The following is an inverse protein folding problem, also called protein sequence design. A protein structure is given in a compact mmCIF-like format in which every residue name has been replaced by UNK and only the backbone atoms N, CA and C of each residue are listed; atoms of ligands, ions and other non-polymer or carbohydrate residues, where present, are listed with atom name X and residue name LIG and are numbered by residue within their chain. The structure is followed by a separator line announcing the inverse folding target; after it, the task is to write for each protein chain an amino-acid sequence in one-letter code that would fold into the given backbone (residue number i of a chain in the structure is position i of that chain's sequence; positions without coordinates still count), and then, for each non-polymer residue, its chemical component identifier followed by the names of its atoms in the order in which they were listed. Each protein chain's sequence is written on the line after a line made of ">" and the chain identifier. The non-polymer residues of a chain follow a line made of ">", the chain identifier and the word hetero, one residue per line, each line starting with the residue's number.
data_IF_416271495700
#
_entry.id   IF_416271495700
#
_cell.length_a   1.000
_cell.length_b   1.000
_cell.length_c   1.000
_cell.angle_alpha   90.00
_cell.angle_beta   90.00
_cell.angle_gamma   90.00
#
_symmetry.space_group_name_H-M   'P 1'
#
loop_
_entity.id
_entity.type
_entity.pdbx_description
1 polymer ?
#
# COMPACT_ATOMS: atom_id res chain seq x y z
N UNK A 1 15.49 -20.41 -12.34
CA UNK A 1 14.21 -20.06 -12.66
C UNK A 1 13.57 -20.00 -11.33
N UNK A 2 12.37 -19.51 -11.20
CA UNK A 2 11.66 -19.75 -9.48
C UNK A 2 11.32 -20.96 -9.60
N UNK A 3 11.30 -21.70 -8.57
CA UNK A 3 10.75 -23.23 -8.16
C UNK A 3 8.97 -23.08 -8.24
N UNK A 4 8.35 -21.93 -8.08
CA UNK A 4 6.93 -21.77 -8.09
C UNK A 4 6.40 -20.38 -8.50
N UNK A 5 5.29 -20.60 -8.75
CA UNK A 5 4.89 -18.98 -9.75
C UNK A 5 3.75 -18.86 -9.43
N UNK A 6 2.97 -19.38 -8.22
CA UNK A 6 1.63 -19.21 -7.43
C UNK A 6 1.38 -17.59 -6.71
N UNK A 7 -0.12 -17.26 -6.60
CA UNK A 7 0.10 -15.45 -5.93
C UNK A 7 0.50 -15.89 -4.66
N UNK A 8 1.42 -15.26 -3.93
CA UNK A 8 2.35 -15.34 -2.52
C UNK A 8 3.45 -15.79 -2.28
N UNK A 9 4.09 -16.39 -3.68
CA UNK A 9 5.16 -17.06 -3.74
C UNK A 9 6.43 -15.76 -3.79
N UNK A 10 7.38 -15.77 -2.90
CA UNK A 10 8.56 -14.86 -3.25
C UNK A 10 9.48 -15.04 -3.85
N UNK A 11 10.03 -14.13 -4.87
CA UNK A 11 11.08 -14.21 -5.94
C UNK A 11 11.71 -13.27 -5.85
N UNK A 12 12.91 -13.79 -6.83
CA UNK A 12 13.52 -12.41 -7.31
C UNK A 12 13.58 -11.66 -8.53
N UNK A 13 13.54 -10.46 -8.62
CA UNK A 13 13.90 -10.15 -10.03
C UNK A 13 14.44 -9.30 -10.13
N UNK A 14 15.24 -9.31 -11.07
CA UNK A 14 16.43 -8.46 -11.92
C UNK A 14 15.86 -7.00 -12.45
N UNK A 15 15.81 -5.82 -12.20
CA UNK A 15 15.01 -4.56 -12.66
C UNK A 15 15.94 -3.86 -13.65
N UNK A 16 17.18 -3.81 -13.42
CA UNK A 16 18.37 -3.14 -14.11
C UNK A 16 18.89 -3.97 -13.73
N UNK A 17 20.32 -4.10 -14.71
CA UNK A 17 21.66 -4.74 -14.67
C UNK A 17 22.13 -4.78 -13.41
N UNK A 18 22.44 -5.85 -12.81
CA UNK A 18 22.89 -6.32 -11.15
C UNK A 18 22.48 -5.40 -10.21
N UNK A 19 20.88 -5.39 -10.55
CA UNK A 19 19.92 -4.69 -9.70
C UNK A 19 18.70 -5.86 -9.67
N UNK A 20 18.91 -6.21 -8.19
CA UNK A 20 17.65 -7.15 -8.33
C UNK A 20 16.66 -7.56 -6.36
N UNK A 21 15.82 -7.42 -6.88
CA UNK A 21 14.32 -6.94 -5.90
C UNK A 21 14.22 -7.82 -5.41
N UNK A 22 14.30 -8.24 -3.65
CA UNK A 22 13.20 -9.64 -3.42
C UNK A 22 11.26 -9.25 -3.65
N UNK A 23 10.55 -9.59 -4.48
CA UNK A 23 9.20 -9.59 -5.22
C UNK A 23 8.35 -10.78 -4.67
N UNK A 24 6.96 -10.17 -4.35
CA UNK A 24 5.90 -10.97 -4.11
C UNK A 24 4.96 -11.48 -5.65
N UNK A 25 4.72 -12.60 -5.76
CA UNK A 25 3.71 -12.56 -6.74
C UNK A 25 2.48 -11.96 -6.55
N UNK A 26 1.46 -11.33 -7.27
CA UNK A 26 0.74 -10.33 -6.55
C UNK A 26 -0.92 -10.79 -7.32
N UNK A 27 -0.35 -11.00 -8.84
CA UNK A 27 -1.17 -11.83 -9.99
C UNK A 27 -0.91 -12.86 -11.18
N UNK A 28 -1.74 -13.48 -11.34
CA UNK A 28 -1.18 -14.20 -12.74
C UNK A 28 -1.63 -13.54 -13.73
N UNK A 29 -1.59 -13.35 -14.58
CA UNK A 29 -2.18 -12.96 -15.84
C UNK A 29 -2.55 -13.64 -16.37
N UNK A 30 -3.87 -13.91 -17.53
CA UNK A 30 -4.45 -15.15 -18.56
C UNK A 30 -4.77 -14.32 -19.90
N UNK A 31 -4.80 -13.45 -19.90
CA UNK A 31 -5.22 -12.07 -20.86
C UNK A 31 -4.58 -11.95 -22.37
N UNK A 32 -3.49 -13.21 -22.32
CA UNK A 32 -3.22 -13.06 -23.59
C UNK A 32 -3.67 -14.63 -23.77
N UNK A 33 -4.48 -15.24 -24.78
CA UNK A 33 -4.99 -16.25 -25.61
C UNK A 33 -3.62 -16.24 -26.45
N UNK A 34 -3.03 -17.55 -26.20
CA UNK A 34 -2.33 -17.84 -27.99
C UNK A 34 -1.05 -17.99 -27.34
N UNK A 35 -0.39 -18.03 -26.40
CA UNK A 35 1.08 -18.48 -26.05
C UNK A 35 1.35 -18.70 -24.66
N UNK A 36 2.38 -20.05 -24.65
CA UNK A 36 3.25 -20.67 -23.62
C UNK A 36 3.59 -19.44 -22.86
N UNK A 37 3.43 -18.39 -22.67
CA UNK A 37 3.87 -17.06 -21.86
C UNK A 37 3.13 -17.23 -20.41
N UNK A 38 3.68 -17.26 -19.41
CA UNK A 38 3.00 -16.60 -18.37
C UNK A 38 3.26 -15.32 -18.09
N UNK A 39 2.52 -14.47 -17.76
CA UNK A 39 2.94 -12.85 -17.12
C UNK A 39 2.29 -12.83 -15.75
N UNK A 40 2.89 -12.08 -14.97
CA UNK A 40 2.82 -12.10 -13.75
C UNK A 40 2.66 -10.28 -13.06
N UNK A 41 2.00 -9.66 -12.15
CA UNK A 41 2.54 -8.97 -11.68
C UNK A 41 2.39 -9.17 -10.30
N UNK A 42 3.73 -8.31 -10.11
CA UNK A 42 4.92 -8.21 -8.54
C UNK A 42 5.12 -7.30 -7.65
N UNK A 43 4.89 -7.22 -6.43
CA UNK A 43 5.01 -5.52 -5.27
C UNK A 43 7.02 -6.53 -5.14
N UNK A 44 7.49 -5.07 -5.57
CA UNK A 44 8.92 -5.12 -4.42
C UNK A 44 8.55 -5.30 -2.95
N UNK A 45 8.57 -6.27 -2.22
CA UNK A 45 8.60 -6.14 -0.12
C UNK A 45 9.01 -5.15 -0.18
N UNK A 46 10.06 -4.89 -0.13
CA UNK A 46 11.23 -3.63 0.14
C UNK A 46 11.17 -2.27 0.26
N UNK A 47 10.11 -2.21 -1.43
CA UNK A 47 10.18 -0.56 -1.87
C UNK A 47 8.50 -0.57 -1.37
N UNK A 48 7.67 -1.65 -1.75
CA UNK A 48 6.15 -1.49 -2.30
C UNK A 48 5.73 -1.34 -3.44
N UNK A 49 6.55 -0.85 -4.23
CA UNK A 49 7.13 -0.51 -6.13
C UNK A 49 6.26 -2.00 -6.69
N UNK A 50 5.26 -1.96 -7.35
CA UNK A 50 4.24 -2.77 -8.57
C UNK A 50 5.36 -2.82 -9.66
N UNK A 51 5.47 -3.81 -9.94
CA UNK A 51 6.23 -4.15 -11.24
C UNK A 51 4.73 -5.41 -12.37
N UNK A 52 3.97 -4.26 -13.38
CA UNK A 52 3.45 -5.29 -13.97
C UNK A 52 3.69 -6.07 -14.62
N UNK A 53 3.15 -6.95 -15.60
CA UNK A 53 3.28 -8.02 -16.59
C UNK A 53 5.10 -8.06 -16.99
N UNK A 54 5.13 -9.01 -16.04
CA UNK A 54 6.35 -9.53 -16.14
C UNK A 54 6.87 -10.81 -16.24
N UNK A 55 7.27 -11.70 -17.68
CA UNK A 55 7.68 -13.15 -18.13
C UNK A 55 7.87 -13.63 -16.48
N UNK A 56 7.33 -14.63 -16.32
CA UNK A 56 7.48 -15.40 -15.28
C UNK A 56 9.21 -15.97 -15.15
N UNK A 57 9.74 -15.77 -16.54
CA UNK A 57 11.02 -16.20 -16.98
C UNK A 57 12.01 -15.70 -16.47
N UNK A 58 11.88 -14.61 -16.39
CA UNK A 58 12.56 -13.14 -15.80
C UNK A 58 12.64 -13.73 -13.95
N UNK A 59 11.72 -14.58 -13.07
CA UNK A 59 12.23 -14.42 -11.98
C UNK A 59 12.75 -16.03 -11.45
N UNK A 60 13.72 -15.44 -10.58
CA UNK A 60 15.05 -16.43 -10.25
C UNK A 60 14.08 -16.55 -8.58
N UNK A 61 14.85 -18.00 -8.01
CA UNK A 61 14.95 -18.39 -6.84
C UNK A 61 15.24 -17.21 -6.20
N UNK A 62 14.62 -17.17 -4.78
CA UNK A 62 15.42 -16.64 -3.91
C UNK A 62 15.98 -17.39 -2.93
N UNK A 63 17.38 -16.93 -2.67
CA UNK A 63 17.78 -17.79 -1.51
C UNK A 63 17.61 -17.79 -0.25
N UNK A 64 17.57 -18.92 0.52
CA UNK A 64 16.41 -18.90 1.80
C UNK A 64 17.35 -17.76 2.97
N UNK A 65 18.16 -17.17 2.51
CA UNK A 65 19.38 -16.00 3.72
C UNK A 65 18.52 -14.90 3.45
N UNK A 66 18.07 -15.10 2.12
CA UNK A 66 17.40 -13.93 1.84
C UNK A 66 15.78 -13.49 2.04
N UNK A 67 15.41 -14.89 1.72
CA UNK A 67 13.98 -15.03 1.95
C UNK A 67 13.62 -14.23 3.23
N UNK A 68 14.70 -14.96 4.37
CA UNK A 68 14.18 -15.07 5.74
C UNK A 68 14.66 -13.10 6.46
N UNK A 69 15.29 -12.50 5.16
CA UNK A 69 15.12 -11.02 5.64
C UNK A 69 14.11 -10.53 6.29
N UNK A 70 14.07 -9.72 7.55
CA UNK A 70 12.56 -8.65 7.27
C UNK A 70 12.46 -7.76 6.54
N UNK A 71 10.96 -7.59 6.34
CA UNK A 71 10.34 -6.16 5.59
C UNK A 71 10.04 -5.31 6.43
N UNK A 72 10.79 -3.87 6.04
CA UNK A 72 10.30 -2.81 6.80
C UNK A 72 8.94 -2.11 6.51
N UNK A 73 8.18 -1.96 4.83
CA UNK A 73 7.78 -1.63 4.65
C UNK A 73 6.18 -1.67 5.09
N UNK A 74 5.68 -0.51 4.97
CA UNK A 74 4.53 -0.34 5.28
C UNK A 74 3.36 -0.01 4.06
N UNK A 75 2.42 -0.64 3.43
CA UNK A 75 1.60 0.23 2.72
C UNK A 75 0.45 0.95 3.72
N UNK A 76 -0.01 2.33 2.87
CA UNK A 76 -0.35 3.18 3.96
C UNK A 76 -1.42 3.64 3.28
N UNK A 77 -3.10 3.37 3.60
CA UNK A 77 -4.38 3.89 2.81
C UNK A 77 -4.46 5.39 3.69
N UNK A 78 -5.32 6.12 3.26
CA UNK A 78 -5.70 7.09 3.66
C UNK A 78 -7.38 6.72 4.05
N UNK A 79 -8.08 6.66 5.12
CA UNK A 79 -9.23 6.59 5.59
C UNK A 79 -10.36 7.16 5.23
N UNK A 80 -10.99 6.91 4.96
CA UNK A 80 -12.74 7.35 4.54
C UNK A 80 -11.84 8.42 3.43
N UNK A 81 -11.67 8.23 2.25
CA UNK A 81 -11.38 9.09 1.26
C UNK A 81 -11.48 8.50 0.23
N UNK A 82 -12.91 8.44 -0.82
CA UNK A 82 -12.20 8.26 -2.09
C UNK A 82 -12.47 9.10 -3.42
N UNK A 83 -12.27 8.74 -4.70
CA UNK A 83 -11.65 9.96 -5.38
C UNK A 83 -13.10 10.68 -5.80
N UNK A 84 -12.84 11.85 -6.39
CA UNK A 84 -13.81 13.25 -6.62
C UNK A 84 -14.33 12.53 -7.51
N UNK A 85 -15.98 13.16 -7.85
CA UNK A 85 -16.78 12.77 -8.73
C UNK A 85 -17.21 11.15 -9.17
N UNK A 86 -16.99 10.36 -8.49
CA UNK A 86 -17.67 8.94 -8.24
C UNK A 86 -16.81 8.11 -9.32
N UNK A 87 -15.62 8.12 -9.66
CA UNK A 87 -14.47 8.42 -10.19
C UNK A 87 -14.02 6.90 -9.50
N UNK A 88 -14.21 5.75 -10.36
CA UNK A 88 -13.41 4.66 -10.19
C UNK A 88 -12.21 4.27 -9.61
N UNK A 89 -11.45 5.23 -10.22
CA UNK A 89 -9.87 5.09 -9.96
C UNK A 89 -9.45 6.69 -9.65
N UNK A 90 -8.42 6.69 -8.82
CA UNK A 90 -7.77 7.99 -8.71
C UNK A 90 -7.34 9.03 -10.13
N UNK A 91 -7.45 10.00 -10.41
CA UNK A 91 -6.98 10.85 -11.25
C UNK A 91 -5.46 11.22 -11.39
N UNK A 92 -4.70 11.49 -12.40
CA UNK A 92 -3.71 12.01 -12.13
C UNK A 92 -3.32 13.43 -11.63
N UNK A 93 -4.39 14.20 -11.63
CA UNK A 93 -4.80 15.06 -10.87
C UNK A 93 -3.92 15.38 -9.44
N UNK A 94 -5.14 13.96 -9.31
CA UNK A 94 -5.04 13.67 -7.63
C UNK A 94 -3.66 13.68 -6.90
N UNK A 95 -3.19 12.44 -8.19
CA UNK A 95 -1.92 12.00 -7.99
C UNK A 95 -0.78 13.22 -7.87
N UNK A 96 -0.50 13.85 -8.79
CA UNK A 96 0.06 14.93 -8.67
C UNK A 96 -0.12 15.56 -7.73
N UNK A 97 -1.39 16.22 -7.27
CA UNK A 97 -1.57 16.64 -5.76
C UNK A 97 -1.45 16.44 -4.77
N UNK A 98 -1.30 15.12 -4.53
CA UNK A 98 -0.52 14.38 -3.11
C UNK A 98 1.23 14.79 -3.11
N UNK A 99 1.49 14.65 -4.51
CA UNK A 99 2.91 14.78 -4.68
C UNK A 99 3.19 15.91 -4.55
N UNK A 100 2.70 17.32 -4.63
CA UNK A 100 3.20 18.41 -4.58
C UNK A 100 3.09 18.73 -3.29
N UNK A 101 2.29 18.40 -2.30
CA UNK A 101 1.67 18.05 -1.07
C UNK A 101 2.96 17.37 -0.06
N UNK A 102 3.69 16.49 -0.34
CA UNK A 102 4.86 15.78 0.03
C UNK A 102 6.20 16.72 -0.40
N UNK A 103 5.67 17.12 -1.62
CA UNK A 103 7.73 18.04 -2.09
C UNK A 103 7.60 19.70 -1.10
N UNK A 104 6.25 20.29 -0.91
CA UNK A 104 6.85 21.37 -0.09
C UNK A 104 6.19 21.35 1.40
N UNK A 105 5.92 19.61 1.82
CA UNK A 105 5.75 19.96 3.39
C UNK A 105 6.43 18.48 4.02
N UNK A 106 7.10 17.81 3.19
CA UNK A 106 8.36 16.93 4.04
C UNK A 106 10.14 16.87 3.60
N UNK A 107 10.33 17.16 4.26
CA UNK A 107 12.45 17.79 4.44
C UNK A 107 12.96 16.39 5.22
N UNK A 108 13.81 16.09 5.41
CA UNK A 108 15.22 15.80 5.99
C UNK A 108 14.98 15.92 7.33
N UNK A 109 14.11 16.59 8.36
CA UNK A 109 13.95 16.67 9.60
C UNK A 109 12.18 16.16 10.24
N UNK A 110 11.62 16.33 8.77
CA UNK A 110 9.62 16.01 8.92
C UNK A 110 9.70 14.21 9.29
N UNK A 111 8.98 13.71 9.96
CA UNK A 111 8.41 12.23 10.02
C UNK A 111 6.66 12.46 9.60
N UNK A 112 6.43 11.39 9.57
CA UNK A 112 4.53 11.39 9.14
C UNK A 112 3.91 11.08 10.69
N UNK A 113 3.25 11.66 10.96
CA UNK A 113 2.11 11.42 11.59
C UNK A 113 0.79 10.93 11.54
N UNK A 114 0.17 9.87 12.05
CA UNK A 114 -1.18 9.39 11.41
C UNK A 114 -1.66 8.76 12.62
N UNK A 115 -3.05 8.46 12.80
CA UNK A 115 -3.94 7.93 14.02
C UNK A 115 -4.02 6.46 13.14
N UNK A 116 -3.89 5.41 13.40
CA UNK A 116 -4.42 3.80 12.71
C UNK A 116 -5.82 3.92 13.49
N UNK A 117 -6.59 3.14 11.97
CA UNK A 117 -8.25 2.82 11.98
C UNK A 117 -8.20 1.47 11.70
N UNK A 118 -7.47 0.78 10.75
CA UNK A 118 -7.56 -0.67 11.14
C UNK A 118 -5.87 -0.89 10.31
N UNK A 119 -5.55 -2.05 11.15
CA UNK A 119 -4.51 -2.73 10.08
C UNK A 119 -4.56 -4.17 10.16
N UNK A 120 -3.93 -4.50 8.68
CA UNK A 120 -4.18 -6.05 7.90
C UNK A 120 -2.74 -5.86 7.44
N UNK A 121 -1.90 -7.44 7.94
CA UNK A 121 -0.90 -7.85 7.78
C UNK A 121 -0.08 -6.63 7.58
N UNK A 122 0.20 -6.49 6.14
CA UNK A 122 1.68 -4.81 6.33
C UNK A 122 0.78 -4.05 6.09
N UNK A 123 -0.44 -3.71 5.76
CA UNK A 123 -1.12 -2.42 5.14
C UNK A 123 -2.01 -1.79 6.58
N UNK A 124 -1.65 -0.70 6.59
CA UNK A 124 -2.02 0.73 7.43
C UNK A 124 -3.37 1.38 7.12
N UNK A 125 -4.70 1.62 7.77
CA UNK A 125 -5.58 2.49 7.38
C UNK A 125 -5.68 3.86 8.26
N UNK A 126 -5.06 4.86 7.60
CA UNK A 126 -5.13 6.17 8.81
C UNK A 126 -6.40 6.89 8.32
N UNK A 127 -6.01 7.25 9.80
CA UNK A 127 -7.91 8.69 9.62
C UNK A 127 -7.09 9.91 9.01
N UNK A 128 -5.60 10.13 9.30
CA UNK A 128 -4.94 11.63 8.61
C UNK A 128 -3.86 11.15 8.28
N UNK A 129 -3.01 12.00 7.09
CA UNK A 129 -1.35 11.89 7.43
C UNK A 129 -0.79 13.27 7.18
N UNK A 130 -0.25 13.82 8.47
CA UNK A 130 0.19 14.75 9.02
C UNK A 130 1.68 14.90 9.07
N UNK A 131 2.05 16.09 8.69
CA UNK A 131 3.85 16.43 9.05
C UNK A 131 3.70 16.78 9.99
N UNK A 132 4.93 15.60 11.17
CA UNK A 132 5.74 16.27 12.24
C UNK A 132 7.03 16.92 12.03
N UNK A 133 7.57 17.94 12.60
CA UNK A 133 9.28 18.39 12.48
C UNK A 133 9.67 18.13 13.49
N UNK A 134 10.59 17.24 13.77
CA UNK A 134 11.30 17.54 15.30
C UNK A 134 12.07 19.24 15.26
N UNK A 135 12.02 19.83 16.57
CA UNK A 135 12.47 20.76 17.18
C UNK A 135 13.37 20.33 18.19
N UNK A 136 14.76 20.66 18.01
CA UNK A 136 15.36 20.22 19.20
C UNK A 136 15.64 20.97 20.53
N UNK A 137 14.75 20.40 22.27
CA UNK A 137 14.75 21.02 22.98
C UNK A 137 13.05 21.91 22.89
N UNK A 138 12.42 21.33 22.35
CA UNK A 138 11.38 21.79 21.88
C UNK A 138 10.15 20.37 21.95
N UNK A 139 8.78 20.80 21.95
CA UNK A 139 7.21 20.44 21.41
C UNK A 139 7.72 20.15 19.72
N UNK A 140 7.50 18.75 19.43
CA UNK A 140 7.25 18.58 17.99
C UNK A 140 6.10 19.68 17.42
N UNK A 141 6.59 20.25 16.18
CA UNK A 141 5.69 21.17 15.39
C UNK A 141 4.88 19.85 14.19
N UNK A 142 3.25 20.50 14.72
CA UNK A 142 2.68 19.75 13.72
C UNK A 142 1.81 20.39 12.60
N UNK A 143 2.70 19.95 11.39
CA UNK A 143 2.47 21.20 10.50
C UNK A 143 1.36 20.45 9.14
N UNK A 144 1.11 20.53 8.33
CA UNK A 144 -0.81 20.37 6.82
C UNK A 144 -0.82 18.93 7.38
N UNK A 145 -1.79 18.91 6.94
CA UNK A 145 -3.24 17.75 6.90
C UNK A 145 -3.04 17.28 5.36
N UNK A 146 -2.66 16.43 5.12
CA UNK A 146 -2.72 15.94 3.61
C UNK A 146 -4.34 15.17 3.40
N UNK A 147 -5.27 14.94 4.29
CA UNK A 147 -6.69 14.75 3.65
C UNK A 147 -7.22 15.91 3.90
N UNK A 148 -6.99 17.04 4.82
CA UNK A 148 -8.07 18.54 4.63
C UNK A 148 -7.73 19.47 3.20
N UNK A 149 -6.11 18.75 3.02
CA UNK A 149 -5.71 19.36 1.63
C UNK A 149 -6.72 19.33 0.26
N UNK A 150 -6.78 17.45 0.30
CA UNK A 150 -7.87 16.75 -0.52
C UNK A 150 -8.60 17.29 -0.90
N UNK A 151 -9.86 17.80 -0.11
CA UNK A 151 -11.12 17.64 0.48
C UNK A 151 -10.90 19.97 0.09
N UNK A 152 -10.58 20.40 0.50
CA UNK A 152 -10.05 21.69 0.37
C UNK A 152 -9.88 21.87 -1.49
N UNK A 153 -9.01 21.05 -2.28
CA UNK A 153 -9.06 21.16 -3.61
C UNK A 153 -10.11 20.32 -4.33
N UNK A 154 -11.10 19.65 -3.53
CA UNK A 154 -12.46 19.26 -4.36
C UNK A 154 -11.12 17.74 -4.95
N UNK A 155 -9.89 17.08 -4.69
CA UNK A 155 -9.06 15.78 -5.07
C UNK A 155 -9.77 14.72 -4.34
N UNK A 156 -10.51 14.88 -3.49
CA UNK A 156 -11.51 13.24 -2.33
C UNK A 156 -12.79 14.28 -2.15
N UNK A 157 -13.40 12.98 -1.94
CA UNK A 157 -14.75 12.88 -1.48
C UNK A 157 -15.08 11.71 -0.30
N UNK A 158 -15.97 12.23 1.05
CA UNK A 158 -16.22 11.56 2.02
C UNK A 158 -16.34 9.77 1.50
N UNK A 159 -15.84 8.76 2.20
CA UNK A 159 -16.14 7.76 2.31
C UNK A 159 -16.23 7.24 3.94
N UNK A 160 -17.33 7.41 4.17
CA UNK A 160 -18.12 7.06 5.49
C UNK A 160 -18.03 5.40 5.47
N UNK A 161 -18.62 4.41 4.38
CA UNK A 161 -18.56 3.16 4.30
C UNK A 161 -17.10 2.46 4.22
N UNK A 162 -16.08 3.18 4.17
CA UNK A 162 -14.69 2.37 3.68
C UNK A 162 -14.40 1.57 4.82
N UNK A 163 -14.27 2.28 6.08
CA UNK A 163 -13.95 0.96 7.22
C UNK A 163 -14.55 0.05 7.60
N UNK A 164 -15.84 0.37 7.66
CA UNK A 164 -17.74 -0.87 7.95
C UNK A 164 -17.64 -2.02 7.09
N UNK A 165 -17.14 -1.16 5.35
CA UNK A 165 -17.09 -2.37 4.45
C UNK A 165 -15.60 -2.88 4.42
N UNK A 166 -14.56 -2.86 4.59
CA UNK A 166 -13.45 -3.34 5.04
C UNK A 166 -14.17 -4.51 6.18
N UNK A 167 -14.43 -4.25 7.29
CA UNK A 167 -14.34 -4.90 8.20
C UNK A 167 -15.87 -6.07 7.95
N UNK A 168 -16.63 -5.71 7.34
CA UNK A 168 -17.81 -6.44 6.86
C UNK A 168 -16.79 -7.34 5.80
N UNK A 169 -15.98 -7.51 4.89
CA UNK A 169 -15.43 -8.33 4.43
C UNK A 169 -14.25 -8.87 5.26
N UNK A 170 -13.89 -8.13 6.32
CA UNK A 170 -12.86 -9.42 6.96
C UNK A 170 -13.67 -10.78 7.96
N UNK A 171 -14.77 -10.68 8.49
CA UNK A 171 -15.97 -10.88 8.65
C UNK A 171 -16.18 -11.94 8.02
N UNK A 172 -16.43 -11.89 6.67
CA UNK A 172 -16.82 -12.29 5.54
C UNK A 172 -15.68 -13.99 5.63
N UNK A 173 -14.58 -13.15 5.78
CA UNK A 173 -13.31 -14.35 5.36
C UNK A 173 -13.19 -15.13 6.60
N UNK A 174 -14.23 -15.11 7.44
CA UNK A 174 -13.82 -15.85 9.01
C UNK A 174 -13.26 -15.37 9.89
N UNK A 175 -12.77 -13.75 9.78
CA UNK A 175 -12.00 -13.13 11.01
C UNK A 175 -12.73 -12.89 11.75
N UNK A 176 -12.28 -13.19 13.45
CA UNK A 176 -13.13 -12.27 14.40
C UNK A 176 -12.63 -11.83 15.67
N UNK A 177 -11.36 -11.34 15.09
CA UNK A 177 -10.75 -10.16 15.83
C UNK A 177 -9.39 -9.65 14.87
N UNK A 178 -9.83 -8.52 14.85
CA UNK A 178 -8.49 -7.64 14.44
C UNK A 178 -8.32 -6.22 15.60
N UNK A 179 -6.97 -6.12 15.67
CA UNK A 179 -6.24 -4.83 16.41
C UNK A 179 -6.95 -5.00 16.95
N UNK A 180 -6.84 -6.33 18.32
CA UNK A 180 -6.94 -6.58 20.12
C UNK A 180 -8.82 -6.33 20.00
N UNK A 181 -9.46 -6.56 18.56
CA UNK A 181 -10.79 -6.04 18.82
C UNK A 181 -11.84 -7.34 18.35
N UNK A 182 -12.74 -7.55 18.72
CA UNK A 182 -13.97 -8.68 18.64
C UNK A 182 -14.76 -8.07 17.55
N UNK A 183 -14.33 -8.63 16.11
CA UNK A 183 -15.65 -7.52 15.06
C UNK A 183 -16.64 -8.86 14.88
N UNK A 184 -16.41 -10.08 15.60
CA UNK A 184 -17.83 -10.97 15.30
C UNK A 184 -19.08 -10.56 15.73
N UNK A 185 -18.93 -9.38 16.57
CA UNK A 185 -20.51 -9.14 17.56
C UNK A 185 -20.60 -7.54 16.30
N UNK A 186 -21.75 -8.02 15.59
CA UNK A 186 -22.13 -6.89 14.88
C UNK A 186 -23.25 -6.10 15.88
N UNK A 187 -22.76 -4.81 15.87
CA UNK A 187 -23.32 -3.85 16.30
C UNK A 187 -24.56 -3.61 15.60
N UNK A 188 -25.53 -4.05 16.41
CA UNK A 188 -27.19 -4.53 16.04
C UNK A 188 -27.74 -2.72 15.99
#
# INVERSE_FOLDING_TARGET
>A
MCTSTNVGDICVLEVTIDTFKRVQIRRVRYDRNYSDEKFVDVRCIDSGIIHEYIDVRKLMHIPEELLNLPTHVVEIFLADVVPWDEEYMWNQCTNEQVHKWFAENFDGRSYIIGKICLYLGNTIWLDDLKIGTKLIGHPDLIGSSLKKELFSGNFAVWNNNHLSSLLKLCRNCGLTEINGHDISAAHK
#
